data_IF_379690700312
#
_entry.id   IF_379690700312
#
_cell.length_a   1.000
_cell.length_b   1.000
_cell.length_c   1.000
_cell.angle_alpha   90.00
_cell.angle_beta   90.00
_cell.angle_gamma   90.00
#
_symmetry.space_group_name_H-M   'P 1'
#
loop_
_entity.id
_entity.type
_entity.pdbx_description
1 polymer ?
#
# COMPACT_ATOMS: atom_id res chain seq x y z
N UNK A 1 -25.38 10.38 -15.33
CA UNK A 1 -24.39 9.93 -15.24
C UNK A 1 -23.44 10.33 -13.84
N UNK A 2 -22.97 9.48 -13.13
CA UNK A 2 -22.94 10.13 -11.60
C UNK A 2 -21.23 10.47 -12.13
N UNK A 3 -20.70 11.65 -12.18
CA UNK A 3 -19.06 12.03 -12.31
C UNK A 3 -18.49 11.32 -11.08
N UNK A 4 -17.61 10.28 -11.70
CA UNK A 4 -16.68 9.60 -10.40
C UNK A 4 -15.66 10.72 -10.52
N UNK A 5 -15.14 11.95 -10.06
CA UNK A 5 -14.24 12.66 -9.89
C UNK A 5 -13.31 11.85 -9.63
N UNK A 6 -12.57 10.98 -9.90
CA UNK A 6 -10.49 10.49 -9.69
C UNK A 6 -10.12 11.53 -9.54
N UNK A 7 -9.25 11.90 -7.94
CA UNK A 7 -8.46 11.96 -8.33
C UNK A 7 -7.31 11.73 -7.94
N UNK A 8 -6.19 11.46 -9.22
CA UNK A 8 -5.17 11.07 -9.11
C UNK A 8 -3.71 10.91 -7.88
N UNK A 9 -3.96 12.59 -7.93
CA UNK A 9 -3.03 13.61 -6.71
C UNK A 9 -3.25 12.51 -5.26
N UNK A 10 -4.85 12.20 -4.79
CA UNK A 10 -5.08 11.73 -3.51
C UNK A 10 -4.50 10.49 -3.46
N UNK A 11 -5.02 9.68 -4.19
CA UNK A 11 -4.45 8.43 -4.33
C UNK A 11 -3.00 7.93 -4.36
N UNK A 12 -2.04 8.93 -5.08
CA UNK A 12 -0.65 8.54 -4.41
C UNK A 12 -0.31 9.36 -3.08
N UNK A 13 -0.86 10.39 -2.63
CA UNK A 13 -0.82 10.72 -1.07
C UNK A 13 -0.93 9.53 -0.24
N UNK A 14 -2.05 8.72 -0.80
CA UNK A 14 -2.56 7.91 0.19
C UNK A 14 -1.05 6.65 0.33
N UNK A 15 -1.22 6.29 -1.53
CA UNK A 15 -0.36 5.33 -1.24
C UNK A 15 1.17 5.79 -0.52
N UNK A 16 1.41 6.78 -1.01
CA UNK A 16 2.80 7.57 0.19
C UNK A 16 2.52 7.18 1.40
N UNK A 17 1.54 7.31 2.25
CA UNK A 17 1.05 8.00 3.50
C UNK A 17 1.11 6.02 3.75
N UNK A 18 0.65 5.29 3.23
CA UNK A 18 0.48 3.65 3.70
C UNK A 18 2.19 3.13 3.44
N UNK A 19 2.93 3.20 2.43
CA UNK A 19 3.78 2.90 2.33
C UNK A 19 4.72 3.68 3.31
N UNK A 20 4.93 4.43 3.76
CA UNK A 20 5.78 5.65 5.11
C UNK A 20 5.27 4.83 6.62
N UNK A 21 3.88 4.30 6.54
CA UNK A 21 3.59 3.78 8.12
C UNK A 21 4.08 2.20 7.41
N UNK A 22 4.00 1.76 6.64
CA UNK A 22 4.55 0.50 6.35
C UNK A 22 6.32 0.40 6.47
N UNK A 23 6.73 1.31 6.07
CA UNK A 23 8.09 1.27 6.45
C UNK A 23 8.97 1.47 7.67
N UNK A 24 7.69 2.57 8.49
CA UNK A 24 7.99 2.66 9.91
C UNK A 24 7.96 1.35 10.88
N UNK A 25 6.74 0.82 10.29
CA UNK A 25 6.67 -1.01 10.63
C UNK A 25 7.51 -2.09 10.43
N UNK A 26 8.34 -1.78 9.03
CA UNK A 26 8.74 -2.57 8.66
C UNK A 26 10.41 -2.14 9.33
N UNK A 27 10.94 -0.92 9.41
CA UNK A 27 11.55 -0.86 10.40
C UNK A 27 12.20 -1.69 11.88
N UNK A 28 10.77 -2.02 12.49
CA UNK A 28 11.16 -2.67 13.48
C UNK A 28 10.35 -4.10 13.29
N UNK A 29 10.38 -4.37 11.74
CA UNK A 29 10.02 -5.97 11.42
C UNK A 29 10.83 -7.04 11.88
N UNK A 30 10.42 -7.72 12.80
CA UNK A 30 11.64 -9.28 13.56
C UNK A 30 11.62 -8.99 15.11
N UNK A 31 11.91 -7.74 15.32
CA UNK A 31 11.93 -7.16 17.07
C UNK A 31 10.68 -6.57 17.58
N UNK A 32 9.40 -6.70 17.28
CA UNK A 32 8.70 -5.92 17.50
C UNK A 32 8.11 -6.73 18.85
N UNK A 33 7.89 -7.85 18.98
CA UNK A 33 7.93 -8.99 20.39
C UNK A 33 9.34 -9.43 21.29
N UNK A 34 10.31 -8.51 20.77
CA UNK A 34 11.79 -9.18 21.68
C UNK A 34 11.77 -9.47 23.15
N UNK A 35 11.24 -8.33 23.81
CA UNK A 35 10.69 -8.04 25.39
C UNK A 35 9.94 -9.61 25.59
N UNK A 36 8.78 -10.14 24.61
CA UNK A 36 8.01 -11.28 25.02
C UNK A 36 8.77 -12.24 24.32
N UNK A 37 9.54 -12.62 23.55
CA UNK A 37 10.72 -13.47 23.29
C UNK A 37 11.27 -13.89 24.54
N UNK A 38 11.93 -12.71 24.94
CA UNK A 38 13.14 -12.36 26.49
C UNK A 38 12.21 -13.37 27.75
N UNK A 39 10.66 -12.64 28.17
CA UNK A 39 10.30 -13.21 29.06
C UNK A 39 9.54 -14.76 28.79
N UNK A 40 9.39 -15.27 27.65
CA UNK A 40 9.39 -16.46 27.41
C UNK A 40 10.43 -17.20 27.62
N UNK A 41 11.50 -16.96 27.21
CA UNK A 41 12.68 -17.53 27.49
C UNK A 41 12.72 -18.08 28.95
N UNK A 42 13.06 -16.71 29.84
CA UNK A 42 13.45 -16.52 31.47
C UNK A 42 11.85 -17.91 31.71
N UNK A 43 10.97 -17.80 31.52
CA UNK A 43 10.22 -18.96 31.60
C UNK A 43 10.12 -20.27 30.87
N UNK A 44 11.31 -20.60 30.68
CA UNK A 44 11.34 -21.82 30.24
C UNK A 44 11.27 -23.13 31.45
N UNK A 45 10.89 -23.96 30.90
CA UNK A 45 9.98 -25.75 31.81
C UNK A 45 9.02 -24.94 32.64
N UNK A 46 8.57 -24.06 32.18
CA UNK A 46 6.61 -23.69 32.71
C UNK A 46 5.80 -23.63 30.90
N UNK A 47 4.91 -24.33 31.31
CA UNK A 47 4.08 -24.05 29.69
C UNK A 47 3.26 -22.68 30.09
N UNK A 48 3.52 -21.81 30.95
CA UNK A 48 3.27 -20.15 30.25
C UNK A 48 4.38 -19.54 29.34
N UNK A 49 5.62 -20.21 29.48
CA UNK A 49 6.66 -19.79 28.68
C UNK A 49 6.60 -20.18 27.21
N UNK A 50 6.30 -21.66 27.22
CA UNK A 50 6.07 -21.95 25.84
C UNK A 50 4.59 -21.54 25.05
N UNK A 51 3.63 -21.35 25.99
CA UNK A 51 2.41 -20.57 25.20
C UNK A 51 2.38 -19.04 25.06
N UNK A 52 3.36 -18.83 25.76
CA UNK A 52 4.02 -16.88 25.52
C UNK A 52 5.15 -16.76 24.26
N UNK A 53 5.57 -17.72 24.56
CA UNK A 53 6.52 -17.80 22.85
C UNK A 53 5.59 -18.30 21.80
N UNK A 54 4.85 -19.12 21.38
CA UNK A 54 3.56 -19.55 20.49
C UNK A 54 3.23 -17.92 20.17
N UNK A 55 2.26 -17.38 21.35
CA UNK A 55 1.69 -16.35 21.22
C UNK A 55 2.80 -14.68 20.49
N UNK A 56 3.72 -15.63 20.74
CA UNK A 56 4.58 -13.80 20.28
C UNK A 56 4.96 -14.45 18.57
N UNK A 57 5.22 -15.58 18.34
CA UNK A 57 5.68 -15.85 16.82
C UNK A 57 4.36 -16.24 15.77
N UNK A 58 3.11 -15.92 16.81
CA UNK A 58 1.38 -15.80 16.12
C UNK A 58 1.48 -14.58 15.72
N UNK A 59 1.96 -13.41 16.85
CA UNK A 59 1.54 -12.17 16.30
C UNK A 59 2.77 -11.60 15.44
N UNK A 60 3.79 -11.75 15.30
CA UNK A 60 4.95 -11.34 14.42
C UNK A 60 4.52 -12.08 13.38
N UNK A 61 4.11 -13.10 12.65
CA UNK A 61 3.41 -13.52 11.76
C UNK A 61 2.38 -12.36 11.29
N UNK A 62 1.49 -12.44 12.23
CA UNK A 62 0.17 -11.28 11.64
C UNK A 62 0.75 -10.00 11.62
N UNK A 63 1.83 -9.17 12.19
CA UNK A 63 2.04 -8.27 12.24
C UNK A 63 2.48 -7.80 10.06
N UNK A 64 3.75 -9.07 10.23
CA UNK A 64 4.07 -8.95 8.94
C UNK A 64 3.32 -9.49 7.71
N UNK A 65 2.39 -9.83 7.75
CA UNK A 65 0.97 -10.22 6.83
C UNK A 65 0.35 -8.94 6.49
N UNK A 66 0.05 -8.00 7.89
CA UNK A 66 -0.44 -6.78 7.55
C UNK A 66 0.33 -5.89 6.78
N UNK A 67 1.26 -6.03 7.51
CA UNK A 67 2.13 -4.94 6.45
C UNK A 67 2.48 -5.19 4.98
N UNK A 68 2.49 -6.60 4.76
CA UNK A 68 2.44 -7.05 2.93
C UNK A 68 1.29 -6.71 2.55
N UNK A 69 0.36 -7.10 3.35
CA UNK A 69 -0.95 -6.49 2.83
C UNK A 69 -1.25 -5.09 2.46
N UNK A 70 -0.72 -4.06 3.21
CA UNK A 70 -0.85 -2.81 3.33
C UNK A 70 0.08 -2.30 1.81
N UNK A 71 1.31 -2.70 1.71
CA UNK A 71 1.83 -2.72 0.57
C UNK A 71 1.52 -3.06 -0.89
N UNK A 72 0.81 -3.92 -0.80
CA UNK A 72 -0.25 -4.38 -2.08
C UNK A 72 -1.07 -3.59 -2.30
N UNK A 73 -1.82 -2.86 -1.12
CA UNK A 73 -3.05 -2.05 -1.58
C UNK A 73 -2.53 -0.53 -1.67
N UNK A 74 -1.02 0.23 -1.24
CA UNK A 74 -0.31 0.79 -1.63
C UNK A 74 -0.04 0.41 -3.11
N UNK A 75 0.48 -0.58 -3.53
CA UNK A 75 0.62 -0.34 -4.70
C UNK A 75 -0.50 -0.29 -6.17
N UNK A 76 -1.71 -0.80 -5.58
CA UNK A 76 -2.83 -0.91 -6.03
C UNK A 76 -3.34 0.54 -6.39
N UNK A 77 -3.01 1.63 -5.56
CA UNK A 77 -3.52 3.10 -5.38
C UNK A 77 -2.81 3.24 -6.27
N UNK A 78 -1.61 3.32 -6.04
CA UNK A 78 -0.41 3.59 -7.29
C UNK A 78 -0.88 3.69 -8.43
N UNK A 79 -0.92 2.09 -8.82
CA UNK A 79 -1.18 1.57 -10.71
C UNK A 79 -2.33 2.40 -10.96
N UNK A 80 -3.63 2.59 -9.89
CA UNK A 80 -4.37 3.34 -10.01
C UNK A 80 -4.21 4.69 -10.72
N UNK A 81 -3.65 5.37 -9.95
CA UNK A 81 -3.05 6.93 -10.16
C UNK A 81 -2.64 6.78 -11.89
N UNK A 82 -1.53 5.96 -11.90
CA UNK A 82 -1.29 6.47 -13.49
C UNK A 82 -2.19 4.98 -14.22
N UNK A 83 -2.85 4.72 -14.36
CA UNK A 83 -3.57 4.56 -15.10
C UNK A 83 -4.92 5.75 -15.06
N UNK A 84 -5.29 6.53 -14.51
CA UNK A 84 -5.99 7.09 -14.56
C UNK A 84 -5.27 8.79 -15.58
N UNK A 85 -3.54 8.70 -14.95
CA UNK A 85 -3.13 9.91 -15.90
C UNK A 85 -2.65 9.29 -17.16
N UNK A 86 -2.94 7.95 -16.84
CA UNK A 86 -2.51 7.55 -18.84
C UNK A 86 -4.07 7.92 -19.55
N UNK A 87 -5.05 7.34 -18.92
CA UNK A 87 -6.30 7.83 -19.60
C UNK A 87 -6.40 9.31 -19.86
N UNK A 88 -6.02 10.23 -19.23
CA UNK A 88 -6.17 11.49 -19.32
C UNK A 88 -5.52 12.12 -20.88
N UNK A 89 -4.20 11.87 -20.33
CA UNK A 89 -3.47 11.94 -21.54
C UNK A 89 -3.62 11.68 -22.85
N UNK A 90 -4.52 10.48 -22.81
CA UNK A 90 -5.68 9.77 -24.16
C UNK A 90 -6.08 10.49 -24.65
N UNK A 91 -7.06 10.95 -23.75
CA UNK A 91 -8.29 11.46 -24.03
C UNK A 91 -7.74 12.94 -24.63
N UNK A 92 -6.69 13.83 -24.27
CA UNK A 92 -6.22 15.32 -24.65
C UNK A 92 -5.66 14.99 -26.04
N UNK A 93 -5.27 14.07 -26.16
CA UNK A 93 -4.17 13.58 -27.53
C UNK A 93 -5.36 13.23 -28.54
N UNK A 94 -6.47 12.89 -28.09
CA UNK A 94 -7.55 12.58 -29.44
C UNK A 94 -8.26 13.73 -29.50
N UNK A 95 -8.21 14.76 -28.53
CA UNK A 95 -9.30 15.84 -28.82
C UNK A 95 -8.75 16.48 -29.43
N UNK A 96 -7.43 16.83 -29.22
CA UNK A 96 -6.55 17.88 -30.31
C UNK A 96 -6.04 17.01 -31.06
N UNK A 97 -5.95 15.77 -31.77
CA UNK A 97 -5.90 15.25 -33.09
C UNK A 97 -7.32 15.27 -33.86
N UNK A 98 -8.73 15.38 -33.52
CA UNK A 98 -9.47 15.49 -33.61
C UNK A 98 -9.99 17.54 -34.26
N UNK A 99 -9.44 17.99 -33.43
CA UNK A 99 -9.07 19.55 -33.43
C UNK A 99 -8.43 20.15 -34.48
N UNK A 100 -7.47 19.32 -34.88
CA UNK A 100 -6.48 19.59 -36.31
C UNK A 100 -7.17 18.84 -37.13
N UNK A 101 -7.95 18.06 -37.19
CA UNK A 101 -8.34 17.38 -38.36
C UNK A 101 -9.47 17.99 -39.07
N UNK A 102 -10.22 18.72 -37.79
CA UNK A 102 -11.43 19.74 -37.72
C UNK A 102 -10.89 20.96 -39.07
N UNK A 103 -10.02 21.84 -37.84
CA UNK A 103 -9.55 23.13 -38.72
C UNK A 103 -8.73 22.52 -40.15
N UNK A 104 -8.28 21.77 -40.66
CA UNK A 104 -7.87 21.50 -41.86
C UNK A 104 -8.67 21.26 -42.96
N UNK A 105 -10.11 20.57 -42.58
CA UNK A 105 -10.79 20.49 -43.40
C UNK A 105 -11.84 21.51 -44.00
N UNK A 106 -11.54 23.10 -43.24
CA UNK A 106 -11.75 24.01 -43.12
C UNK A 106 -11.09 25.25 -43.82
N UNK A 107 -9.88 24.31 -44.64
CA UNK A 107 -8.98 24.88 -45.41
C UNK A 107 -8.99 24.51 -46.75
#
# INVERSE_FOLDING_TARGET
MNDISVHPAALRSSANGVQGATGQVGAASGHWLDASSTAAAALTGWQSGSTLKDCTDAWQTHIASIVDQLNVYAGQLSDSAQSYDAAEQEAHRRIAAALTDLNATES
#
